data_IF_057251606172
#
_entry.id   IF_057251606172
#
_cell.length_a   1.000
_cell.length_b   1.000
_cell.length_c   1.000
_cell.angle_alpha   90.00
_cell.angle_beta   90.00
_cell.angle_gamma   90.00
#
_symmetry.space_group_name_H-M   'P 1'
#
loop_
_entity.id
_entity.type
_entity.pdbx_description
1 polymer ?
#
# COMPACT_ATOMS: atom_id res chain seq x y z
N UNK A 1 18.60 54.67 -9.28
CA UNK A 1 17.65 53.66 -7.87
C UNK A 1 18.45 52.53 -8.22
N UNK A 2 19.35 51.60 -7.89
CA UNK A 2 20.16 50.49 -7.89
C UNK A 2 19.23 49.81 -7.48
N UNK A 3 18.31 48.96 -6.87
CA UNK A 3 17.44 48.26 -6.06
C UNK A 3 18.26 47.24 -5.71
N UNK A 4 18.93 47.04 -4.56
CA UNK A 4 20.23 45.35 -4.25
C UNK A 4 19.30 44.56 -4.10
N UNK A 5 19.27 43.75 -5.00
CA UNK A 5 18.74 42.40 -4.85
C UNK A 5 19.32 41.52 -3.71
N UNK A 6 19.35 40.77 -2.95
CA UNK A 6 20.06 40.31 -2.33
C UNK A 6 20.21 38.78 -3.11
N UNK A 7 21.36 38.47 -4.05
CA UNK A 7 21.86 36.82 -4.32
C UNK A 7 21.50 35.95 -3.60
N UNK A 8 20.81 35.23 -3.35
CA UNK A 8 20.37 33.85 -2.30
C UNK A 8 19.40 33.33 -2.29
N UNK A 9 18.90 33.70 -3.23
CA UNK A 9 17.12 32.35 -2.57
C UNK A 9 17.08 31.69 -4.44
N UNK A 10 17.76 31.05 -4.10
CA UNK A 10 17.86 29.32 -5.15
C UNK A 10 18.05 28.23 -3.95
N UNK A 11 17.98 28.71 -2.78
CA UNK A 11 18.50 27.29 -1.63
C UNK A 11 16.70 26.86 -2.22
N UNK A 12 16.88 25.52 -2.28
CA UNK A 12 15.72 24.78 -1.96
C UNK A 12 15.34 24.92 -0.87
N UNK A 13 14.09 24.53 -0.29
CA UNK A 13 13.75 24.38 0.82
C UNK A 13 14.47 23.08 1.45
N UNK A 14 15.22 22.89 2.85
CA UNK A 14 15.88 21.82 3.00
C UNK A 14 15.14 21.39 4.00
N UNK A 15 13.86 20.76 3.14
CA UNK A 15 12.92 19.74 3.68
C UNK A 15 13.33 18.81 3.38
N UNK A 16 14.35 18.02 3.73
CA UNK A 16 14.72 16.28 4.18
C UNK A 16 13.13 15.86 4.45
N UNK A 17 12.66 15.79 4.02
CA UNK A 17 11.35 15.33 4.06
C UNK A 17 11.90 13.55 4.77
N UNK A 18 12.28 13.26 5.93
CA UNK A 18 12.62 11.81 6.03
C UNK A 18 10.72 11.39 6.04
N UNK A 19 10.78 10.99 5.03
CA UNK A 19 9.37 9.82 5.11
C UNK A 19 10.32 8.37 6.02
N UNK A 20 9.88 8.12 6.61
CA UNK A 20 10.45 7.59 8.07
C UNK A 20 10.56 6.44 7.37
N UNK A 21 12.57 6.29 7.45
CA UNK A 21 12.97 5.37 6.64
C UNK A 21 11.99 3.91 5.91
N UNK A 22 11.90 4.30 4.72
CA UNK A 22 11.25 3.47 3.87
C UNK A 22 12.50 2.41 3.82
N UNK A 23 12.32 1.57 4.87
CA UNK A 23 13.27 0.61 5.24
C UNK A 23 12.84 -1.15 4.20
N UNK A 24 14.08 -0.61 3.07
CA UNK A 24 14.43 -1.35 1.95
C UNK A 24 15.61 -1.85 2.74
N UNK A 25 15.16 -2.91 4.27
CA UNK A 25 16.04 -3.47 4.87
C UNK A 25 15.18 -4.87 4.10
N UNK A 26 16.91 -5.24 3.63
CA UNK A 26 17.30 -6.13 3.51
C UNK A 26 17.55 -7.61 5.10
N UNK A 27 16.26 -7.96 5.32
CA UNK A 27 16.08 -8.34 6.15
C UNK A 27 15.34 -9.80 5.69
N UNK A 28 16.10 -10.84 6.61
CA UNK A 28 15.32 -11.95 6.15
C UNK A 28 14.04 -12.03 5.41
N UNK A 29 13.95 -12.27 4.06
CA UNK A 29 12.68 -12.36 2.80
C UNK A 29 12.14 -12.77 3.33
N UNK A 30 10.91 -12.52 4.54
CA UNK A 30 9.64 -13.46 4.63
C UNK A 30 9.23 -13.95 3.72
N UNK A 31 8.59 -15.25 3.83
CA UNK A 31 7.88 -16.60 3.01
C UNK A 31 6.90 -16.54 3.14
N UNK A 32 5.74 -17.32 2.43
CA UNK A 32 4.79 -17.79 2.85
C UNK A 32 4.76 -18.72 3.97
N UNK A 33 6.05 -20.51 3.94
CA UNK A 33 6.54 -20.61 4.95
C UNK A 33 5.94 -20.26 6.22
N UNK A 34 6.46 -18.83 6.23
CA UNK A 34 6.76 -17.69 7.51
C UNK A 34 5.55 -17.74 8.29
N UNK A 35 4.51 -17.54 7.14
CA UNK A 35 3.21 -17.40 7.61
C UNK A 35 2.23 -19.00 8.06
N UNK A 36 2.24 -18.85 9.00
CA UNK A 36 1.55 -19.58 9.75
C UNK A 36 -0.05 -19.74 9.53
N UNK A 37 -1.17 -20.85 9.22
CA UNK A 37 -2.06 -20.29 8.36
C UNK A 37 -2.90 -19.86 7.42
N UNK A 38 -3.73 -19.45 7.25
CA UNK A 38 -4.29 -18.49 5.94
C UNK A 38 -3.98 -19.03 4.46
N UNK A 39 -4.22 -20.29 4.58
CA UNK A 39 -4.07 -21.05 3.60
C UNK A 39 -4.71 -20.22 2.24
N UNK A 40 -6.60 -20.27 2.22
CA UNK A 40 -7.00 -19.60 1.58
C UNK A 40 -6.53 -18.18 1.08
N UNK A 41 -6.30 -17.57 1.71
CA UNK A 41 -5.87 -15.89 1.90
C UNK A 41 -4.58 -16.39 0.63
N UNK A 42 -3.86 -17.00 1.59
CA UNK A 42 -2.21 -17.39 0.63
C UNK A 42 -2.73 -17.49 -1.23
N UNK A 43 -3.66 -18.77 -1.20
CA UNK A 43 -4.24 -18.86 -2.58
C UNK A 43 -4.32 -17.82 -3.49
N UNK A 44 -5.19 -17.48 -2.88
CA UNK A 44 -5.89 -15.89 -3.45
C UNK A 44 -4.72 -14.80 -3.46
N UNK A 45 -3.39 -14.67 -3.37
CA UNK A 45 -2.17 -13.92 -3.58
C UNK A 45 -1.43 -14.52 -4.39
N UNK A 46 -1.29 -15.82 -4.58
CA UNK A 46 -0.29 -16.89 -5.53
C UNK A 46 -0.12 -16.24 -6.62
N UNK A 47 -1.65 -15.80 -7.69
CA UNK A 47 -1.44 -15.11 -8.39
C UNK A 47 -1.01 -13.70 -8.91
N UNK A 48 -1.07 -13.03 -7.76
CA UNK A 48 0.38 -11.89 -7.36
C UNK A 48 1.74 -12.35 -7.69
N UNK A 49 1.72 -12.80 -7.36
CA UNK A 49 3.36 -13.65 -6.93
C UNK A 49 3.51 -14.35 -8.47
N UNK A 50 2.69 -14.84 -9.05
CA UNK A 50 2.79 -15.57 -10.39
C UNK A 50 3.13 -14.41 -11.07
N UNK A 51 2.17 -13.35 -11.40
CA UNK A 51 2.22 -12.24 -12.08
C UNK A 51 3.82 -11.72 -11.80
N UNK A 52 3.97 -11.24 -11.00
CA UNK A 52 5.67 -10.31 -10.41
C UNK A 52 6.72 -11.08 -11.24
N UNK A 53 6.59 -12.59 -10.67
CA UNK A 53 7.61 -13.64 -11.58
C UNK A 53 7.39 -13.84 -12.94
N UNK A 54 6.68 -13.88 -13.24
CA UNK A 54 6.55 -13.76 -15.05
C UNK A 54 5.27 -13.07 -15.56
N UNK A 55 5.66 -11.72 -15.41
CA UNK A 55 4.67 -10.67 -15.95
C UNK A 55 4.20 -10.97 -17.80
N UNK A 56 5.51 -11.41 -18.44
CA UNK A 56 5.37 -11.61 -19.35
C UNK A 56 4.49 -12.76 -20.15
N UNK A 57 4.00 -13.79 -19.45
CA UNK A 57 2.95 -14.81 -19.50
C UNK A 57 1.49 -13.97 -19.69
N UNK A 58 1.30 -13.40 -18.63
CA UNK A 58 0.13 -12.83 -18.31
C UNK A 58 -0.03 -11.66 -19.75
N UNK A 59 0.62 -10.98 -19.90
CA UNK A 59 0.65 -9.67 -21.46
C UNK A 59 0.63 -10.65 -22.83
N UNK A 60 1.12 -12.03 -22.90
CA UNK A 60 0.57 -12.66 -23.83
C UNK A 60 -0.78 -13.66 -24.20
N UNK A 61 -1.47 -13.32 -22.46
CA UNK A 61 -2.85 -13.90 -22.57
C UNK A 61 -3.62 -12.92 -22.12
N UNK A 62 -3.04 -11.62 -22.52
CA UNK A 62 -4.05 -10.45 -22.44
C UNK A 62 -4.86 -10.41 -21.35
N UNK A 63 -3.94 -11.19 -20.32
CA UNK A 63 -5.19 -11.21 -19.57
C UNK A 63 -4.92 -9.80 -17.82
N UNK A 64 -5.67 -9.32 -17.63
CA UNK A 64 -6.02 -8.36 -16.41
C UNK A 64 -5.43 -8.71 -15.26
N UNK A 65 -4.80 -8.93 -14.77
CA UNK A 65 -3.86 -9.09 -13.33
C UNK A 65 -4.38 -7.77 -12.38
N UNK A 66 -5.24 -7.86 -11.24
CA UNK A 66 -5.26 -7.21 -10.50
C UNK A 66 -4.14 -6.68 -9.79
N UNK A 67 -4.55 -4.87 -9.92
CA UNK A 67 -2.90 -4.23 -9.56
C UNK A 67 -3.33 -3.52 -8.32
N UNK A 68 -4.66 -3.46 -7.50
CA UNK A 68 -4.81 -3.14 -6.73
C UNK A 68 -5.80 -4.38 -5.68
N UNK A 69 -4.95 -4.78 -4.83
CA UNK A 69 -5.47 -5.59 -3.77
C UNK A 69 -5.79 -4.94 -2.40
N UNK A 70 -7.15 -4.91 -1.90
CA UNK A 70 -7.91 -4.97 -0.42
C UNK A 70 -7.82 -5.67 0.28
N UNK A 71 -6.71 -5.86 1.41
CA UNK A 71 -6.85 -7.21 2.12
C UNK A 71 -7.92 -6.38 3.41
N UNK A 72 -8.86 -7.10 3.57
CA UNK A 72 -9.77 -6.44 4.87
C UNK A 72 -10.16 -7.87 5.63
N UNK A 73 -10.46 -7.45 7.15
CA UNK A 73 -10.97 -8.15 8.17
C UNK A 73 -9.94 -8.06 8.97
N UNK A 74 -10.70 -8.82 10.28
CA UNK A 74 -10.44 -8.56 11.87
C UNK A 74 -9.68 -8.10 11.95
N UNK A 75 -9.21 -6.22 13.27
CA UNK A 75 -8.28 -6.07 14.01
C UNK A 75 -7.41 -7.42 14.41
N UNK A 76 -5.73 -7.44 14.32
CA UNK A 76 -5.38 -8.53 15.05
C UNK A 76 -4.66 -9.62 13.88
N UNK A 77 -4.96 -8.95 12.86
CA UNK A 77 -4.90 -10.51 11.46
C UNK A 77 -3.26 -9.83 10.92
N UNK A 78 -3.01 -10.73 10.45
CA UNK A 78 -0.90 -11.02 10.03
C UNK A 78 -1.32 -10.20 8.59
N UNK A 79 -1.92 -9.07 7.90
CA UNK A 79 -2.05 -8.78 7.06
C UNK A 79 -0.37 -8.38 6.55
N UNK A 80 0.10 -7.31 7.37
CA UNK A 80 0.97 -6.91 7.10
C UNK A 80 2.15 -8.14 6.54
N UNK A 81 2.12 -9.25 7.17
CA UNK A 81 3.20 -10.33 7.74
C UNK A 81 2.72 -11.02 6.24
N UNK A 82 1.36 -10.96 6.21
CA UNK A 82 0.78 -11.55 4.46
C UNK A 82 1.42 -10.47 3.39
N UNK A 83 1.15 -9.46 3.46
CA UNK A 83 1.40 -8.58 2.36
C UNK A 83 3.43 -8.77 2.21
N UNK A 84 3.90 -8.57 3.23
CA UNK A 84 5.63 -9.07 2.92
C UNK A 84 5.93 -10.01 2.75
N UNK A 85 5.21 -10.83 3.14
CA UNK A 85 5.52 -12.79 2.72
C UNK A 85 5.26 -12.92 0.96
N UNK A 86 4.24 -12.42 0.47
CA UNK A 86 3.91 -11.91 -1.25
C UNK A 86 5.22 -11.34 -1.87
N UNK A 87 5.74 -10.06 -1.01
CA UNK A 87 7.31 -9.61 -1.60
C UNK A 87 7.69 -10.94 -1.78
N UNK A 88 8.15 -11.23 -0.26
CA UNK A 88 9.56 -12.35 -0.30
C UNK A 88 9.23 -13.41 -1.08
N UNK A 89 8.07 -13.76 -1.50
CA UNK A 89 7.94 -14.98 -2.18
C UNK A 89 8.13 -14.70 -3.64
N UNK A 90 7.63 -13.14 -4.51
CA UNK A 90 7.85 -12.46 -5.66
C UNK A 90 9.52 -12.20 -5.93
N UNK A 91 9.85 -12.45 -4.27
CA UNK A 91 11.42 -11.51 -4.71
C UNK A 91 11.54 -10.19 -4.99
N UNK A 92 10.61 -9.16 -5.04
CA UNK A 92 10.85 -7.69 -5.14
C UNK A 92 10.59 -6.69 -4.04
N UNK A 93 11.05 -5.23 -4.27
CA UNK A 93 10.92 -4.49 -3.23
C UNK A 93 10.05 -4.57 -3.03
N UNK A 94 9.65 -3.80 -0.94
CA UNK A 94 8.34 -3.83 -0.53
C UNK A 94 8.58 -2.59 -0.04
N UNK A 95 7.79 -1.70 -0.31
CA UNK A 95 7.56 -0.19 0.29
C UNK A 95 6.13 -0.33 0.48
N UNK A 96 6.07 -0.22 2.30
CA UNK A 96 5.27 0.15 3.41
C UNK A 96 5.18 1.43 4.05
N UNK A 97 3.96 1.72 4.02
CA UNK A 97 3.48 2.83 4.72
C UNK A 97 2.44 3.00 5.36
N UNK A 98 1.94 3.27 6.64
CA UNK A 98 0.57 3.59 7.65
C UNK A 98 -0.21 4.69 6.44
N UNK A 99 -1.67 4.70 6.55
CA UNK A 99 -2.52 5.51 6.34
C UNK A 99 -2.86 6.95 7.31
N UNK A 100 -2.55 6.26 8.57
CA UNK A 100 -1.83 7.66 9.42
C UNK A 100 -0.72 8.48 9.13
N UNK A 101 0.26 7.93 8.55
CA UNK A 101 1.34 8.84 8.19
C UNK A 101 1.47 9.74 7.62
N UNK A 102 -0.03 9.58 6.54
CA UNK A 102 -0.38 10.58 5.41
C UNK A 102 -0.92 11.81 6.11
N UNK A 103 -1.41 11.36 7.39
CA UNK A 103 -2.78 12.58 8.09
C UNK A 103 -1.83 13.24 9.12
N UNK A 104 -0.67 14.15 8.30
CA UNK A 104 -0.09 15.15 9.27
C UNK A 104 -0.81 16.51 9.48
N UNK A 105 -0.03 17.23 10.40
CA UNK A 105 -0.48 18.67 10.63
C UNK A 105 -0.21 19.53 9.47
N UNK A 106 0.47 19.11 8.50
CA UNK A 106 0.61 20.44 7.50
C UNK A 106 0.16 19.97 6.47
N UNK A 107 -0.86 21.14 5.48
CA UNK A 107 -1.39 20.73 4.42
C UNK A 107 -1.16 20.86 3.29
N UNK A 108 -0.89 19.92 2.51
CA UNK A 108 -0.51 19.21 0.94
C UNK A 108 0.74 18.02 1.85
N UNK A 109 1.08 17.68 2.73
CA UNK A 109 2.50 16.94 2.62
C UNK A 109 1.83 15.72 2.54
N UNK A 110 0.77 15.18 3.30
CA UNK A 110 0.22 13.95 2.64
C UNK A 110 0.21 13.28 1.31
N UNK A 111 -0.24 14.30 0.43
CA UNK A 111 -0.69 14.39 -1.03
C UNK A 111 0.99 14.17 -1.36
N UNK A 112 2.00 14.53 -1.00
CA UNK A 112 3.40 14.45 -1.34
C UNK A 112 4.02 13.20 -1.13
N UNK A 113 3.60 12.74 0.41
CA UNK A 113 4.07 11.37 0.55
C UNK A 113 3.86 10.74 -0.28
N UNK A 114 2.50 10.51 -0.63
CA UNK A 114 1.97 9.23 -1.87
C UNK A 114 2.67 9.86 -3.03
N UNK A 115 2.59 10.60 -3.43
CA UNK A 115 3.36 10.64 -4.74
C UNK A 115 4.90 10.72 -4.46
N UNK A 116 5.69 10.53 -3.06
CA UNK A 116 7.25 10.26 -3.52
C UNK A 116 7.13 9.00 -2.89
N UNK A 117 6.34 7.97 -2.76
CA UNK A 117 6.36 6.43 -2.33
C UNK A 117 6.07 5.74 -3.71
N UNK A 118 4.95 6.31 -4.79
CA UNK A 118 4.81 5.96 -5.58
C UNK A 118 5.38 5.95 -7.03
N UNK A 119 6.56 7.21 -6.55
CA UNK A 119 7.36 7.46 -7.46
C UNK A 119 9.09 6.69 -7.10
N UNK A 120 9.15 6.08 -6.28
CA UNK A 120 9.64 5.43 -5.56
C UNK A 120 9.72 4.31 -6.17
N UNK A 121 8.38 3.39 -5.88
CA UNK A 121 7.90 2.27 -6.18
C UNK A 121 8.18 2.00 -7.78
N UNK A 122 7.42 3.09 -8.67
CA UNK A 122 7.75 2.81 -10.03
C UNK A 122 9.02 2.67 -10.49
N UNK A 123 9.97 3.28 -9.90
CA UNK A 123 11.25 3.86 -10.13
C UNK A 123 12.27 2.08 -9.81
N UNK A 124 12.01 1.64 -8.55
CA UNK A 124 11.81 -0.21 -8.68
C UNK A 124 11.31 -1.02 -8.65
N UNK A 125 10.89 -0.38 -9.80
CA UNK A 125 9.60 -1.82 -10.49
C UNK A 125 10.35 -3.23 -11.18
N UNK A 126 10.10 -4.14 -10.86
CA UNK A 126 8.46 -4.88 -10.24
C UNK A 126 8.60 -4.11 -8.97
N UNK A 127 7.71 -3.91 -7.92
CA UNK A 127 7.23 -3.73 -6.53
C UNK A 127 6.13 -4.04 -5.95
N UNK A 128 6.03 -4.18 -4.73
CA UNK A 128 4.83 -3.84 -4.26
C UNK A 128 4.83 -2.81 -3.30
N UNK A 129 4.00 -1.95 -3.17
CA UNK A 129 3.27 -1.24 -2.17
C UNK A 129 2.66 -1.60 -1.17
N UNK A 130 2.50 -1.91 0.05
CA UNK A 130 2.00 -1.91 0.78
C UNK A 130 1.65 -0.73 1.96
N UNK A 131 -0.15 -0.09 1.67
CA UNK A 131 -0.44 0.65 2.51
C UNK A 131 -1.77 0.12 3.73
N UNK A 132 -1.09 0.24 5.12
CA UNK A 132 -1.89 -0.62 5.93
C UNK A 132 -2.77 0.39 6.62
N UNK A 133 -3.69 0.43 7.36
CA UNK A 133 -5.14 1.14 7.78
C UNK A 133 -5.57 2.52 6.49
N UNK A 134 -5.78 1.72 5.43
CA UNK A 134 -6.08 2.84 4.26
C UNK A 134 -7.85 3.84 4.30
N UNK A 135 -8.14 3.03 5.57
CA UNK A 135 -9.76 3.84 6.30
C UNK A 135 -9.24 5.26 6.73
N UNK A 136 -7.96 5.22 7.33
CA UNK A 136 -7.70 6.89 7.95
C UNK A 136 -7.72 7.70 6.72
N UNK A 137 -7.30 7.55 5.80
CA UNK A 137 -7.78 8.40 4.41
C UNK A 137 -8.85 8.31 3.42
N UNK A 138 -9.03 7.00 3.59
CA UNK A 138 -10.08 6.75 2.97
C UNK A 138 -11.61 6.47 3.01
N UNK A 139 -11.55 7.17 4.38
CA UNK A 139 -13.36 7.26 4.97
C UNK A 139 -14.27 7.95 3.92
N UNK A 140 -15.62 7.60 3.99
CA UNK A 140 -16.63 8.49 3.34
C UNK A 140 -16.53 9.64 4.39
N UNK A 141 -17.05 10.68 3.15
CA UNK A 141 -17.51 11.89 3.15
C UNK A 141 -18.94 11.90 3.84
N UNK A 142 -18.51 12.73 5.65
CA UNK A 142 -19.56 12.97 6.05
C UNK A 142 -20.01 14.63 6.15
N UNK A 143 -21.01 15.18 5.45
CA UNK A 143 -21.24 16.56 5.49
C UNK A 143 -21.60 16.98 6.71
N UNK A 144 -20.42 17.67 7.32
CA UNK A 144 -20.82 18.66 8.72
C UNK A 144 -19.87 18.83 9.35
N UNK A 145 -18.51 18.95 9.19
CA UNK A 145 -17.67 19.57 9.96
C UNK A 145 -16.41 20.23 9.27
N UNK A 146 -15.94 21.30 9.48
CA UNK A 146 -15.05 21.81 8.93
C UNK A 146 -13.50 21.77 9.67
N UNK A 147 -12.45 21.85 8.99
CA UNK A 147 -11.09 22.03 9.43
C UNK A 147 -10.08 21.06 9.38
N UNK A 148 -10.10 19.77 9.29
CA UNK A 148 -9.21 18.50 9.61
C UNK A 148 -9.49 17.71 7.38
N UNK A 149 -10.84 18.05 7.31
CA UNK A 149 -10.78 17.30 6.04
C UNK A 149 -10.31 17.44 4.75
N UNK A 150 -9.87 18.67 4.56
CA UNK A 150 -8.96 19.78 3.56
C UNK A 150 -7.96 18.57 3.05
N UNK A 151 -7.05 18.30 4.45
CA UNK A 151 -5.44 17.33 4.42
C UNK A 151 -6.15 15.83 3.65
N UNK A 152 -6.81 15.27 4.29
CA UNK A 152 -7.38 13.80 4.16
C UNK A 152 -7.97 13.71 2.37
N UNK A 153 -9.00 14.84 2.23
CA UNK A 153 -8.94 14.59 0.93
C UNK A 153 -8.36 14.92 -0.17
N UNK A 154 -7.23 16.30 -0.07
CA UNK A 154 -6.35 16.09 -0.84
C UNK A 154 -5.76 14.67 -0.82
N UNK A 155 -5.30 14.06 0.27
CA UNK A 155 -4.45 13.03 -0.07
C UNK A 155 -5.06 11.71 -0.89
N UNK A 156 -6.24 11.80 -0.59
CA UNK A 156 -7.37 10.68 -1.03
C UNK A 156 -7.10 10.74 -2.33
N UNK A 157 -7.89 12.02 -3.24
CA UNK A 157 -7.80 12.39 -4.14
C UNK A 157 -5.93 12.21 -5.08
N UNK A 158 -4.82 12.45 -4.34
CA UNK A 158 -3.79 11.69 -4.60
C UNK A 158 -3.73 10.50 -5.03
N UNK A 159 -3.76 9.77 -3.81
CA UNK A 159 -3.89 7.84 -4.30
C UNK A 159 -5.09 7.86 -5.59
N UNK A 160 -6.22 8.43 -5.29
CA UNK A 160 -7.13 7.89 -6.57
C UNK A 160 -6.29 8.79 -7.87
N UNK A 161 -5.72 9.79 -7.99
CA UNK A 161 -4.87 10.24 -9.47
C UNK A 161 -3.84 8.81 -9.57
N UNK A 162 -3.27 8.45 -8.73
CA UNK A 162 -1.54 7.86 -9.00
C UNK A 162 -2.73 6.45 -9.61
N UNK A 163 -3.78 5.75 -8.79
CA UNK A 163 -4.75 4.38 -9.37
C UNK A 163 -4.91 4.53 -10.51
N UNK A 164 -5.59 5.82 -11.01
CA UNK A 164 -5.92 6.18 -12.52
C UNK A 164 -4.83 6.35 -13.29
N UNK A 165 -3.53 6.76 -12.98
CA UNK A 165 -2.42 6.29 -13.44
C UNK A 165 -1.51 5.38 -13.80
N UNK A 166 -2.09 4.24 -13.29
CA UNK A 166 -1.40 2.65 -13.82
C UNK A 166 -1.98 2.25 -15.24
N UNK A 167 -0.59 2.36 -15.50
CA UNK A 167 -0.80 1.53 -17.38
C UNK A 167 -0.57 0.50 -16.94
N UNK A 168 -1.17 -0.04 -18.02
CA UNK A 168 -1.11 -2.24 -18.02
C UNK A 168 0.17 -2.62 -17.90
N UNK A 169 1.61 -1.71 -18.74
CA UNK A 169 2.82 -2.05 -18.19
C UNK A 169 3.64 -1.96 -16.83
N UNK A 170 2.84 -1.01 -16.05
CA UNK A 170 2.79 -0.69 -14.71
C UNK A 170 3.18 -2.08 -14.06
N UNK A 171 4.61 -2.59 -13.69
CA UNK A 171 5.20 -3.69 -12.83
C UNK A 171 5.06 -3.47 -11.46
N UNK A 172 3.96 -2.86 -10.87
CA UNK A 172 3.74 -2.58 -9.40
C UNK A 172 2.29 -3.11 -8.86
N UNK A 173 2.20 -3.42 -7.77
CA UNK A 173 1.12 -3.84 -6.87
C UNK A 173 0.94 -3.45 -5.90
N UNK A 174 -0.35 -3.05 -5.82
CA UNK A 174 -0.59 -1.77 -4.51
C UNK A 174 -1.38 -3.22 -3.90
N UNK A 175 -1.37 -3.09 -2.17
CA UNK A 175 -1.86 -4.00 -1.64
C UNK A 175 -2.17 -3.21 0.23
N UNK A 176 -3.66 -2.57 -0.12
CA UNK A 176 -3.94 -2.21 1.08
C UNK A 176 -4.64 -3.01 1.40
N UNK A 177 -4.61 -2.98 3.04
CA UNK A 177 -5.05 -3.18 4.48
C UNK A 177 -6.01 -2.17 5.69
N UNK A 178 -6.97 -2.64 5.91
CA UNK A 178 -8.37 -1.95 6.39
C UNK A 178 -9.19 -3.00 7.65
N UNK A 179 -9.08 -2.33 8.59
CA UNK A 179 -10.32 -3.43 9.39
C UNK A 179 -11.60 -2.82 9.18
N UNK A 180 -11.72 -1.26 8.71
CA UNK A 180 -13.40 -0.95 7.95
C UNK A 180 -13.68 -1.18 6.74
N UNK A 181 -13.42 -2.12 6.56
CA UNK A 181 -13.89 -1.99 4.68
C UNK A 181 -15.63 -1.20 4.21
N UNK A 182 -16.54 -0.90 5.84
CA UNK A 182 -17.51 -0.22 5.15
C UNK A 182 -17.57 1.08 5.21
N UNK A 183 -16.36 1.35 6.16
CA UNK A 183 -16.15 3.40 6.24
C UNK A 183 -15.48 3.67 5.08
N UNK A 184 -14.40 2.75 3.71
CA UNK A 184 -13.92 3.28 2.54
C UNK A 184 -15.12 4.14 1.79
N UNK A 185 -14.43 5.07 1.54
CA UNK A 185 -15.31 5.86 0.48
C UNK A 185 -15.06 5.08 -1.12
N UNK A 186 -16.43 4.85 -1.63
CA UNK A 186 -17.05 4.14 -2.88
C UNK A 186 -15.97 4.41 -4.09
N UNK A 187 -15.35 5.30 -4.33
CA UNK A 187 -14.63 6.23 -5.49
C UNK A 187 -13.01 4.69 -5.19
N UNK A 188 -12.86 4.58 -3.80
CA UNK A 188 -11.50 3.49 -3.80
C UNK A 188 -11.81 2.06 -4.20
N UNK A 189 -13.19 1.55 -4.36
CA UNK A 189 -13.78 0.08 -4.72
C UNK A 189 -14.49 0.15 -5.71
N UNK A 190 -13.75 1.02 -7.13
CA UNK A 190 -14.58 0.98 -7.84
C UNK A 190 -13.74 0.46 -8.84
N UNK A 191 -14.20 -0.29 -10.51
CA UNK A 191 -13.50 -1.28 -11.26
C UNK A 191 -12.12 -0.34 -11.63
N UNK A 192 -11.37 -1.49 -11.50
CA UNK A 192 -9.94 -0.47 -12.18
C UNK A 192 -9.09 0.18 -10.99
N UNK A 193 -9.35 -0.07 -9.50
CA UNK A 193 -9.10 0.21 -8.28
C UNK A 193 -9.07 -0.71 -7.38
N UNK A 194 -9.17 -1.03 -5.86
CA UNK A 194 -9.42 -1.59 -5.25
C UNK A 194 -10.47 -2.88 -5.73
N UNK A 195 -10.44 -2.94 -6.66
CA UNK A 195 -11.61 -4.65 -7.42
C UNK A 195 -11.12 -5.96 -6.80
N UNK A 196 -9.97 -6.16 -6.55
CA UNK A 196 -9.23 -7.31 -5.51
C UNK A 196 -9.89 -7.39 -4.12
N UNK A 197 -10.66 -8.18 -3.99
CA UNK A 197 -11.01 -8.06 -2.15
C UNK A 197 -10.33 -9.33 -1.65
N UNK A 198 -9.54 -9.32 -0.71
CA UNK A 198 -9.27 -10.93 0.11
C UNK A 198 -9.58 -11.30 1.18
N UNK A 199 -10.54 -11.57 1.47
CA UNK A 199 -10.70 -11.58 3.22
C UNK A 199 -9.97 -12.26 3.95
N UNK A 200 -9.31 -11.57 4.90
CA UNK A 200 -8.48 -12.50 5.77
C UNK A 200 -9.24 -12.98 6.87
N UNK A 201 -9.43 -14.30 6.75
CA UNK A 201 -10.66 -14.93 7.98
C UNK A 201 -9.92 -15.06 9.26
N UNK A 202 -10.45 -15.55 10.44
CA UNK A 202 -10.30 -15.93 11.92
C UNK A 202 -9.65 -17.59 11.48
N UNK A 203 -8.30 -17.22 12.38
CA UNK A 203 -7.96 -18.57 12.28
C UNK A 203 -8.41 -19.71 12.83
N UNK A 204 -8.61 -21.13 11.77
CA UNK A 204 -9.01 -21.81 12.42
C UNK A 204 -8.65 -22.98 13.33
N UNK A 205 -9.17 -23.96 14.07
CA UNK A 205 -8.28 -24.03 15.53
C UNK A 205 -7.11 -25.08 15.32
N UNK A 206 -6.86 -25.23 14.02
CA UNK A 206 -5.92 -26.30 13.39
C UNK A 206 -4.54 -24.81 13.09
N UNK A 207 -4.93 -24.13 12.37
CA UNK A 207 -4.41 -22.67 12.28
C UNK A 207 -3.42 -22.39 13.72
N UNK A 208 -4.47 -21.56 14.58
CA UNK A 208 -4.01 -21.32 16.25
C UNK A 208 -2.89 -21.88 16.48
N UNK A 209 -3.41 -23.68 16.47
CA UNK A 209 -2.18 -24.37 16.99
C UNK A 209 -0.63 -24.33 16.34
N UNK A 210 -0.61 -24.10 14.80
CA UNK A 210 0.79 -23.66 13.92
C UNK A 210 1.11 -22.46 14.45
N UNK A 211 0.17 -21.44 14.86
CA UNK A 211 0.51 -20.06 15.17
C UNK A 211 1.22 -20.12 16.47
N UNK A 212 1.01 -21.09 17.35
CA UNK A 212 1.26 -21.03 18.80
C UNK A 212 2.72 -21.55 18.62
N UNK A 213 2.80 -23.46 17.90
CA UNK A 213 3.96 -23.76 17.69
C UNK A 213 5.32 -23.14 17.00
N UNK A 214 4.72 -22.17 16.09
CA UNK A 214 5.66 -20.93 15.68
C UNK A 214 6.32 -20.13 16.49
N UNK A 215 5.80 -19.69 17.60
CA UNK A 215 6.02 -18.63 18.40
C UNK A 215 6.52 -18.76 19.50
N UNK A 216 6.64 -20.56 20.37
CA UNK A 216 6.52 -21.03 20.76
C UNK A 216 8.23 -21.69 21.00
N UNK A 217 8.65 -21.51 19.92
CA UNK A 217 9.95 -22.11 19.52
C UNK A 217 11.14 -20.92 18.53
#
# INVERSE_FOLDING_TARGET
FKMFMPKGWAGGLPFNIQVGKLKSKTDKKTKFSDVAGMDESKEELIEIVDFLKNPEKYKKAWARVPKWVLLYWPPWSWKTLLARAVAGEADVPFFSASGSEFMEMLVGMGAAKVRELFTKAKAAAPAIVFIDEIDAIGKRRWAGYTGGHQEQEQTLNQILTEMDGFDQDTKVIVIAATNRPDTLDPALLRSGRFDRKVLIGRPTLEERVLIAKYHLW
#
